data_IF_500547122945
#
_entry.id   IF_500547122945
#
_cell.length_a   1.000
_cell.length_b   1.000
_cell.length_c   1.000
_cell.angle_alpha   90.00
_cell.angle_beta   90.00
_cell.angle_gamma   90.00
#
_symmetry.space_group_name_H-M   'P 1'
#
loop_
_entity.id
_entity.type
_entity.pdbx_description
1 polymer ?
#
# COMPACT_ATOMS: atom_id res chain seq x y z
N UNK A 1 14.95 18.57 10.66
CA UNK A 1 13.81 17.97 10.13
C UNK A 1 13.47 17.45 9.26
N UNK A 2 13.65 17.12 8.60
CA UNK A 2 13.39 15.64 7.14
C UNK A 2 13.93 14.42 8.07
N UNK A 3 15.03 14.78 8.53
CA UNK A 3 15.50 13.61 9.46
C UNK A 3 14.58 12.19 10.31
N UNK A 4 13.90 13.32 11.05
CA UNK A 4 13.41 13.53 12.16
C UNK A 4 11.90 12.50 11.53
N UNK A 5 11.23 13.41 10.68
CA UNK A 5 10.00 13.13 10.08
C UNK A 5 10.24 11.63 8.93
N UNK A 6 11.46 10.92 8.41
CA UNK A 6 11.85 10.02 7.87
C UNK A 6 12.01 8.56 9.18
N UNK A 7 12.63 8.99 10.39
CA UNK A 7 12.73 8.11 11.84
C UNK A 7 11.54 7.90 12.24
N UNK A 8 10.41 9.15 12.28
CA UNK A 8 9.13 9.03 12.79
C UNK A 8 8.20 7.90 11.66
N UNK A 9 8.23 8.20 10.40
CA UNK A 9 7.77 7.11 9.52
C UNK A 9 8.46 5.73 9.21
N UNK A 10 9.44 5.40 9.38
CA UNK A 10 10.44 4.03 9.84
C UNK A 10 9.90 3.52 11.07
N UNK A 11 9.48 4.40 12.09
CA UNK A 11 9.33 3.96 13.56
C UNK A 11 7.70 3.18 13.03
N UNK A 12 6.84 4.05 12.45
CA UNK A 12 5.41 3.65 12.07
C UNK A 12 5.61 2.44 11.89
N UNK A 13 6.37 2.34 10.29
CA UNK A 13 6.30 1.23 9.52
C UNK A 13 7.12 0.06 10.29
N UNK A 14 7.77 0.00 11.28
CA UNK A 14 8.30 -0.85 11.75
C UNK A 14 7.43 -1.65 13.06
N UNK A 15 6.68 -0.57 13.57
CA UNK A 15 5.42 -0.94 14.67
C UNK A 15 4.59 -1.58 13.61
N UNK A 16 4.28 -1.26 11.99
CA UNK A 16 3.00 -1.73 11.49
C UNK A 16 3.33 -2.88 11.50
N UNK A 17 4.76 -3.70 10.76
CA UNK A 17 5.09 -5.20 10.49
C UNK A 17 5.23 -5.76 11.69
N UNK A 18 5.23 -5.40 12.83
CA UNK A 18 4.89 -6.12 14.21
C UNK A 18 4.18 -6.23 14.37
N UNK A 19 2.96 -5.62 13.95
CA UNK A 19 1.52 -5.83 14.45
C UNK A 19 0.95 -6.57 13.03
N UNK A 20 1.50 -6.51 12.27
CA UNK A 20 1.12 -7.89 10.93
C UNK A 20 1.67 -9.30 11.53
N UNK A 21 2.96 -9.07 11.64
CA UNK A 21 3.20 -10.64 12.21
C UNK A 21 2.57 -11.03 13.40
N UNK A 22 2.00 -10.15 14.88
CA UNK A 22 1.13 -10.67 15.58
C UNK A 22 -0.14 -11.18 15.05
N UNK A 23 -0.56 -10.37 13.97
CA UNK A 23 -2.16 -11.06 13.14
C UNK A 23 -1.89 -12.29 12.80
N UNK A 24 -0.74 -12.40 12.22
CA UNK A 24 -0.30 -13.98 11.43
C UNK A 24 -0.33 -15.06 12.44
N UNK A 25 0.19 -14.89 13.74
CA UNK A 25 0.77 -15.55 14.28
C UNK A 25 -0.64 -16.07 15.40
N UNK A 26 -1.30 -15.00 15.92
CA UNK A 26 -2.43 -15.42 16.68
C UNK A 26 -3.73 -15.51 16.07
N UNK A 27 -4.06 -14.68 14.96
CA UNK A 27 -5.93 -14.83 14.53
C UNK A 27 -5.36 -15.55 12.63
N UNK A 28 -4.09 -15.87 12.64
CA UNK A 28 -4.26 -16.97 11.26
C UNK A 28 -4.13 -16.25 10.08
N UNK A 29 -4.04 -14.83 10.03
CA UNK A 29 -4.13 -13.76 8.75
C UNK A 29 -3.01 -14.02 8.31
N UNK A 30 -2.56 -14.25 6.91
CA UNK A 30 -1.87 -14.30 5.93
C UNK A 30 -1.01 -12.81 6.24
N UNK A 31 -0.05 -12.83 6.55
CA UNK A 31 0.85 -11.38 6.65
C UNK A 31 0.69 -10.68 4.52
N UNK A 32 1.04 -11.65 3.98
CA UNK A 32 1.37 -11.36 2.26
C UNK A 32 -0.21 -10.50 1.96
N UNK A 33 -1.15 -11.01 2.35
CA UNK A 33 -2.41 -11.07 1.81
C UNK A 33 -2.64 -9.47 2.47
N UNK A 34 -2.06 -9.59 3.60
CA UNK A 34 -2.17 -8.09 4.11
C UNK A 34 -1.45 -6.83 3.48
N UNK A 35 -0.36 -7.37 3.47
CA UNK A 35 0.77 -6.45 2.41
C UNK A 35 0.11 -6.42 0.97
N UNK A 36 -0.42 -7.51 0.38
CA UNK A 36 -1.34 -7.11 -0.88
C UNK A 36 -1.73 -6.56 -0.95
N UNK A 37 -2.75 -6.53 -0.18
CA UNK A 37 -4.54 -5.53 0.66
C UNK A 37 -4.04 -3.93 0.36
N UNK A 38 -2.96 -3.83 1.10
CA UNK A 38 -2.19 -2.37 1.55
C UNK A 38 -1.65 -1.61 -0.02
N UNK A 39 -0.55 -2.27 -0.71
CA UNK A 39 -0.52 -1.98 -1.76
C UNK A 39 -1.69 -1.88 -2.81
N UNK A 40 -2.71 -2.51 -2.62
CA UNK A 40 -4.16 -1.92 -3.68
C UNK A 40 -5.13 -1.06 -2.67
N UNK A 41 -4.68 -0.64 -1.53
CA UNK A 41 -5.40 -0.01 -1.05
C UNK A 41 -4.43 1.66 -1.35
N UNK A 42 -2.87 1.74 -1.29
CA UNK A 42 -1.85 2.72 -1.26
C UNK A 42 -2.23 2.86 -2.81
N UNK A 43 -1.93 2.18 -3.74
CA UNK A 43 -2.53 2.63 -5.37
C UNK A 43 -3.99 3.38 -5.51
N UNK A 44 -4.80 2.97 -5.18
CA UNK A 44 -6.23 3.58 -5.24
C UNK A 44 -6.08 4.71 -3.87
N UNK A 45 -5.74 5.09 -3.16
CA UNK A 45 -5.12 6.12 -2.40
C UNK A 45 -4.62 7.12 -3.82
N UNK A 46 -3.62 6.74 -4.25
CA UNK A 46 -2.53 7.78 -4.95
C UNK A 46 -3.45 8.70 -5.91
N UNK A 47 -4.60 7.40 -6.50
CA UNK A 47 -5.21 7.75 -7.69
C UNK A 47 -6.14 8.94 -7.33
N UNK A 48 -6.84 8.94 -5.81
CA UNK A 48 -7.69 9.48 -5.41
C UNK A 48 -7.36 11.28 -4.97
N UNK A 49 -6.24 11.02 -4.59
CA UNK A 49 -5.24 12.28 -4.47
C UNK A 49 -4.68 12.74 -6.04
N UNK A 50 -4.30 12.84 -6.37
CA UNK A 50 -3.46 12.73 -7.62
C UNK A 50 -4.24 12.87 -8.56
N UNK A 51 -5.25 12.07 -8.99
CA UNK A 51 -6.09 11.81 -10.73
C UNK A 51 -5.45 10.31 -11.39
N UNK A 52 -4.53 10.52 -11.23
CA UNK A 52 -3.63 9.71 -11.92
C UNK A 52 -2.90 8.29 -11.34
N UNK A 53 -3.42 6.86 -11.64
CA UNK A 53 -2.64 5.80 -10.93
C UNK A 53 -2.61 4.75 -11.87
N UNK A 54 -2.72 4.77 -13.19
CA UNK A 54 -2.39 3.61 -13.89
C UNK A 54 -1.39 3.38 -14.06
N UNK A 55 -0.03 4.08 -14.01
CA UNK A 55 0.80 3.98 -14.41
C UNK A 55 2.01 3.56 -13.19
N UNK A 56 1.03 4.31 -12.02
CA UNK A 56 1.79 4.16 -10.25
C UNK A 56 1.84 2.84 -10.19
N UNK A 57 3.26 2.16 -9.68
CA UNK A 57 3.40 1.05 -8.85
C UNK A 57 3.70 1.34 -7.57
N UNK A 58 3.28 0.50 -6.26
CA UNK A 58 3.33 0.77 -4.74
C UNK A 58 4.00 -0.66 -4.72
N UNK A 59 5.29 -0.50 -3.89
CA UNK A 59 5.44 -2.13 -3.72
C UNK A 59 5.75 -1.59 -1.99
N UNK A 60 6.02 -2.58 -0.58
CA UNK A 60 6.21 -3.00 0.00
C UNK A 60 7.31 -3.67 0.13
N UNK A 61 8.49 -2.91 1.29
CA UNK A 61 9.35 -4.26 1.53
C UNK A 61 8.88 -4.96 2.71
N UNK A 62 9.21 -5.94 2.20
CA UNK A 62 8.42 -7.30 3.51
C UNK A 62 9.12 -7.30 5.06
N UNK A 63 10.58 -6.81 4.89
CA UNK A 63 11.08 -6.60 6.17
C UNK A 63 11.07 -5.92 7.22
N UNK A 64 11.62 -4.67 6.10
CA UNK A 64 11.33 -3.40 6.68
C UNK A 64 9.94 -2.57 7.09
N UNK A 65 8.63 -2.73 6.02
CA UNK A 65 7.74 -1.96 6.36
C UNK A 65 7.77 -0.98 5.31
N UNK A 66 8.64 -0.32 4.60
CA UNK A 66 8.99 0.96 4.13
C UNK A 66 8.32 0.38 2.96
N UNK A 67 7.20 1.57 2.32
CA UNK A 67 7.01 1.69 1.14
C UNK A 67 7.67 2.67 -0.03
N UNK A 68 7.84 2.08 -1.46
CA UNK A 68 8.30 2.51 -2.44
C UNK A 68 7.03 2.67 -3.70
N UNK A 69 7.24 3.97 -4.07
CA UNK A 69 6.09 4.48 -5.29
C UNK A 69 7.30 4.66 -6.54
N UNK A 70 6.59 4.40 -7.69
CA UNK A 70 6.71 4.31 -8.92
C UNK A 70 6.21 4.52 -9.48
N UNK A 71 6.99 5.59 -10.90
CA UNK A 71 5.65 5.81 -11.86
C UNK A 71 6.17 5.15 -13.37
N UNK A 72 5.85 4.34 -14.27
CA UNK A 72 6.27 4.51 -15.19
C UNK A 72 6.06 4.99 -16.27
N UNK A 73 6.78 6.20 -16.80
CA UNK A 73 7.14 7.04 -17.59
C UNK A 73 7.62 7.07 -18.72
N UNK A 74 7.33 7.64 -20.21
CA UNK A 74 7.65 7.30 -21.47
C UNK A 74 9.03 8.41 -21.09
N UNK A 75 9.70 8.02 -22.03
CA UNK A 75 11.14 8.98 -22.21
C UNK A 75 10.58 9.99 -23.75
N UNK A 76 9.96 11.03 -23.55
CA UNK A 76 10.59 12.04 -24.67
C UNK A 76 11.27 13.12 -24.58
N UNK A 77 11.39 14.03 -25.42
CA UNK A 77 12.12 15.08 -25.55
C UNK A 77 11.59 16.47 -25.15
N UNK A 78 10.50 16.84 -25.39
CA UNK A 78 9.49 17.46 -24.78
C UNK A 78 8.29 16.91 -23.57
N UNK A 79 8.31 17.34 -22.16
CA UNK A 79 7.16 16.67 -21.33
C UNK A 79 6.45 17.74 -21.49
N UNK A 80 5.20 16.86 -21.83
CA UNK A 80 3.67 17.72 -22.05
C UNK A 80 2.91 17.17 -20.49
N UNK A 81 3.00 15.96 -20.58
CA UNK A 81 2.39 15.21 -19.26
C UNK A 81 3.55 15.10 -18.16
N UNK A 82 3.94 15.80 -17.22
CA UNK A 82 4.84 15.15 -15.99
C UNK A 82 4.37 13.90 -15.42
N UNK A 83 3.30 13.92 -15.73
CA UNK A 83 2.90 12.48 -14.99
C UNK A 83 3.56 11.22 -15.56
N UNK A 84 3.04 10.99 -16.65
CA UNK A 84 3.17 10.33 -17.04
C UNK A 84 4.64 9.93 -18.52
N UNK A 85 5.50 11.49 -18.72
CA UNK A 85 6.40 11.39 -18.94
C UNK A 85 7.75 11.88 -18.39
N UNK A 86 8.53 11.76 -19.03
CA UNK A 86 10.21 12.22 -18.34
C UNK A 86 10.71 12.51 -19.49
N UNK A 87 11.83 13.68 -19.36
CA UNK A 87 12.67 14.23 -20.02
C UNK A 87 13.98 13.14 -20.32
N UNK A 88 14.36 12.92 -21.50
CA UNK A 88 15.59 12.39 -21.92
C UNK A 88 16.67 12.81 -21.37
N UNK A 89 17.04 14.01 -20.71
CA UNK A 89 18.11 14.10 -20.07
C UNK A 89 17.82 13.79 -18.41
N UNK A 90 16.79 13.61 -18.06
CA UNK A 90 16.14 13.02 -16.90
C UNK A 90 16.33 11.45 -16.27
N UNK A 91 15.91 10.80 -18.16
CA UNK A 91 16.14 9.78 -17.95
C UNK A 91 17.67 8.78 -17.64
N UNK A 92 18.04 9.64 -18.59
CA UNK A 92 19.53 9.37 -18.79
C UNK A 92 20.41 9.67 -17.52
N UNK A 93 19.74 10.74 -16.65
CA UNK A 93 20.30 10.48 -15.42
C UNK A 93 20.44 9.28 -14.26
N UNK A 94 19.29 8.75 -14.90
CA UNK A 94 19.07 7.16 -14.04
C UNK A 94 19.98 6.00 -15.00
N UNK A 95 19.52 6.19 -16.14
CA UNK A 95 20.09 5.39 -17.08
C UNK A 95 20.47 5.50 -18.43
N UNK A 96 22.15 5.58 -18.33
CA UNK A 96 22.73 6.78 -19.64
C UNK A 96 22.37 6.01 -21.02
N UNK A 97 21.62 4.77 -20.88
CA UNK A 97 21.23 3.87 -22.44
C UNK A 97 19.54 4.40 -23.00
N UNK A 98 19.09 5.22 -21.94
CA UNK A 98 17.85 5.30 -22.50
C UNK A 98 17.66 6.52 -23.58
N UNK A 99 16.70 5.85 -24.25
CA UNK A 99 16.09 6.46 -25.27
C UNK A 99 14.74 6.97 -25.72
N UNK A 100 14.81 7.56 -26.72
CA UNK A 100 12.99 8.41 -26.32
C UNK A 100 12.07 7.71 -27.06
N UNK A 101 11.11 6.94 -26.31
CA UNK A 101 10.13 6.31 -26.47
C UNK A 101 10.56 4.80 -25.39
N UNK A 102 11.60 4.97 -24.69
CA UNK A 102 11.65 3.79 -23.52
C UNK A 102 10.75 4.11 -22.65
N UNK A 103 10.19 3.11 -22.07
CA UNK A 103 9.55 3.26 -19.99
C UNK A 103 10.15 2.99 -19.73
N UNK A 104 10.51 4.32 -18.17
CA UNK A 104 11.16 4.13 -17.53
C UNK A 104 10.67 4.29 -15.98
N UNK A 105 10.68 3.22 -15.15
CA UNK A 105 10.28 3.30 -13.59
C UNK A 105 10.85 4.60 -12.46
N UNK A 106 10.30 5.23 -12.31
CA UNK A 106 10.45 6.69 -12.13
C UNK A 106 10.28 6.80 -10.56
N UNK A 107 10.87 6.85 -9.43
CA UNK A 107 10.75 6.81 -7.98
C UNK A 107 10.00 8.22 -8.44
N UNK A 108 8.98 8.03 -7.44
CA UNK A 108 7.75 9.63 -6.86
C UNK A 108 8.22 9.51 -5.26
N UNK A 109 8.60 10.87 -5.06
CA UNK A 109 8.97 11.27 -3.79
C UNK A 109 7.52 11.90 -3.36
N UNK A 110 7.11 11.85 -2.13
CA UNK A 110 6.35 12.73 -1.85
C UNK A 110 5.87 12.45 -0.02
N UNK A 111 5.97 13.42 0.86
CA UNK A 111 5.79 13.29 2.00
C UNK A 111 4.53 13.08 2.42
N UNK A 112 3.49 14.23 2.04
CA UNK A 112 2.34 14.15 1.92
C UNK A 112 2.27 12.68 1.58
N UNK A 113 2.15 11.68 0.81
CA UNK A 113 1.67 10.36 0.40
C UNK A 113 2.45 9.80 1.46
N UNK A 114 3.23 9.77 2.02
CA UNK A 114 3.93 9.02 2.81
C UNK A 114 2.70 8.94 4.04
N UNK A 115 1.71 9.83 4.96
CA UNK A 115 1.08 9.72 5.55
C UNK A 115 -0.11 9.18 5.53
N UNK A 116 -0.51 9.94 3.95
CA UNK A 116 -1.94 9.27 3.87
C UNK A 116 -1.62 7.88 3.57
N UNK A 117 -0.58 7.14 3.20
CA UNK A 117 -0.29 5.86 2.82
C UNK A 117 -0.38 5.07 4.64
N UNK A 118 0.15 5.65 5.62
CA UNK A 118 0.32 5.34 6.79
C UNK A 118 -1.11 5.19 6.90
N UNK A 119 -1.87 6.01 7.13
CA UNK A 119 -3.47 6.17 7.48
C UNK A 119 -4.23 4.86 6.83
N UNK A 120 -3.80 4.60 5.55
CA UNK A 120 -4.68 3.64 4.74
C UNK A 120 -4.52 2.15 5.03
N UNK A 121 -2.89 2.25 5.42
CA UNK A 121 -2.73 0.91 5.72
C UNK A 121 -3.23 0.68 7.40
N UNK A 122 -3.09 1.36 8.39
CA UNK A 122 -3.93 1.09 9.63
C UNK A 122 -5.24 0.73 9.39
N UNK A 123 -6.32 1.54 8.05
CA UNK A 123 -7.40 1.32 8.15
C UNK A 123 -7.95 -0.05 7.55
N UNK A 124 -6.96 -0.28 6.42
CA UNK A 124 -6.77 -1.75 5.98
C UNK A 124 -6.33 -3.14 6.64
N UNK A 125 -5.77 -2.60 7.63
CA UNK A 125 -5.50 -3.81 8.58
C UNK A 125 -6.73 -4.10 9.50
N UNK A 126 -7.58 -2.82 9.80
CA UNK A 126 -8.40 -2.99 10.76
C UNK A 126 -9.56 -3.12 10.27
N UNK A 127 -9.67 -3.02 9.12
CA UNK A 127 -10.85 -3.75 8.34
C UNK A 127 -11.05 -5.31 7.86
N UNK A 128 -9.69 -5.50 7.22
CA UNK A 128 -9.34 -7.04 7.48
C UNK A 128 -9.22 -7.72 8.67
N UNK A 129 -9.41 -7.21 9.95
CA UNK A 129 -9.56 -7.73 11.01
C UNK A 129 -10.87 -7.87 11.39
N UNK A 130 -12.01 -7.02 11.32
CA UNK A 130 -13.20 -7.14 11.07
C UNK A 130 -13.95 -8.28 9.91
N UNK A 131 -13.13 -8.25 8.67
CA UNK A 131 -13.61 -9.44 8.02
C UNK A 131 -13.37 -11.17 8.50
N UNK A 132 -12.23 -10.44 8.74
CA UNK A 132 -12.03 -12.31 9.86
C UNK A 132 -13.19 -12.78 10.90
N UNK A 133 -13.04 -11.70 11.48
CA UNK A 133 -13.98 -11.83 12.80
C UNK A 133 -15.12 -12.30 12.47
N UNK A 134 -15.96 -11.50 11.62
CA UNK A 134 -17.55 -11.25 10.66
C UNK A 134 -17.26 -13.55 9.94
N UNK A 135 -16.37 -13.65 9.05
CA UNK A 135 -16.28 -15.11 8.53
C UNK A 135 -16.60 -15.91 9.86
N UNK A 136 -15.94 -15.59 11.18
CA UNK A 136 -15.66 -16.63 12.27
C UNK A 136 -16.82 -16.59 13.30
N UNK A 137 -17.20 -15.68 13.13
CA UNK A 137 -18.81 -15.38 13.69
C UNK A 137 -20.22 -16.45 12.84
N UNK A 138 -19.87 -16.03 11.11
CA UNK A 138 -20.23 -16.67 10.59
C UNK A 138 -20.33 -18.64 10.48
N UNK A 139 -19.39 -18.83 10.25
CA UNK A 139 -18.79 -20.39 10.45
C UNK A 139 -19.27 -20.85 11.67
N UNK A 140 -19.05 -20.32 12.82
CA UNK A 140 -19.14 -20.87 13.84
C UNK A 140 -20.70 -20.99 13.98
N UNK A 141 -21.77 -20.13 13.72
CA UNK A 141 -23.17 -19.76 13.88
C UNK A 141 -23.53 -20.76 12.81
N UNK A 142 -23.42 -20.63 11.70
CA UNK A 142 -24.05 -21.40 10.16
C UNK A 142 -24.32 -22.91 10.42
N UNK A 143 -23.40 -23.48 11.33
CA UNK A 143 -23.90 -25.26 11.77
C UNK A 143 -25.22 -24.94 12.48
N UNK A 144 -25.43 -24.27 13.32
CA UNK A 144 -26.80 -23.70 14.45
C UNK A 144 -28.27 -23.05 13.77
N UNK A 145 -27.99 -22.66 12.17
CA UNK A 145 -29.10 -22.09 11.50
C UNK A 145 -30.17 -22.61 11.75
N UNK A 146 -30.61 -23.89 11.76
CA UNK A 146 -31.61 -25.05 11.97
C UNK A 146 -32.21 -25.16 13.62
N UNK A 147 -31.38 -24.59 14.47
CA UNK A 147 -31.25 -25.48 15.82
C UNK A 147 -31.95 -23.72 16.23
N UNK A 148 -32.29 -24.00 17.52
CA UNK A 148 -32.96 -23.21 18.71
C UNK A 148 -31.90 -23.14 19.59
N UNK A 149 -31.56 -21.72 19.89
CA UNK A 149 -30.08 -20.97 20.54
C UNK A 149 -30.52 -19.72 21.01
N UNK A 150 -30.12 -20.42 22.67
CA UNK A 150 -30.71 -19.30 23.76
C UNK A 150 -29.58 -18.44 23.50
N UNK A 151 -30.22 -17.08 23.61
CA UNK A 151 -29.08 -15.96 23.54
C UNK A 151 -29.90 -14.73 24.64
N UNK A 152 -29.33 -13.84 25.22
CA UNK A 152 -29.58 -12.53 26.01
C UNK A 152 -29.75 -11.72 24.82
N UNK A 153 -30.62 -10.87 24.71
CA UNK A 153 -30.99 -9.53 23.81
C UNK A 153 -30.37 -8.50 24.90
N UNK A 154 -29.91 -7.44 23.94
CA UNK A 154 -29.01 -6.33 24.35
C UNK A 154 -29.66 -5.09 23.84
#
# INVERSE_FOLDING_TARGET
MLESKKEEIRKMNKELMGALDELEREKNISKETLLDAIEQSLIQAYKNHFGKADNVHVTINRETGDFSVYADRRVVEFVEDPAEEVSLVEAQKQNTNAEVGDILKVPVHSDKFGRIATQNAKNVILQKIREEERKFLFDQYHGNEKEVVTGIVQ
#
